data_IF_335309535895
#
_entry.id   IF_335309535895
#
_cell.length_a   1.000
_cell.length_b   1.000
_cell.length_c   1.000
_cell.angle_alpha   90.00
_cell.angle_beta   90.00
_cell.angle_gamma   90.00
#
_symmetry.space_group_name_H-M   'P 1'
#
loop_
_entity.id
_entity.type
_entity.pdbx_description
1 polymer ?
#
# COMPACT_ATOMS: atom_id res chain seq x y z
N UNK A 1 1.95 -18.48 6.79
CA UNK A 1 1.50 -17.63 5.81
C UNK A 1 2.66 -16.13 5.64
N UNK A 2 2.21 -15.82 4.76
CA UNK A 2 3.07 -14.51 4.36
C UNK A 2 2.45 -13.53 3.96
N UNK A 3 3.01 -12.45 5.24
CA UNK A 3 1.93 -10.83 4.54
C UNK A 3 2.67 -10.20 3.22
N UNK A 4 3.81 -10.26 2.93
CA UNK A 4 4.27 -9.94 2.21
C UNK A 4 3.61 -10.33 0.81
N UNK A 5 3.71 -11.77 0.43
CA UNK A 5 2.67 -11.81 -0.58
C UNK A 5 1.09 -11.74 -0.54
N UNK A 6 0.44 -11.70 0.68
CA UNK A 6 -0.63 -11.29 0.98
C UNK A 6 -0.65 -9.64 0.76
N UNK A 7 -0.37 -8.69 0.83
CA UNK A 7 0.01 -7.39 0.69
C UNK A 7 0.64 -7.02 -1.31
N UNK A 8 1.03 -8.17 -1.33
CA UNK A 8 2.01 -8.23 -3.30
C UNK A 8 0.12 -8.27 -4.01
N UNK A 9 -0.85 -9.08 -3.21
CA UNK A 9 -1.92 -9.75 -3.67
C UNK A 9 -2.75 -8.82 -4.25
N UNK A 10 -3.04 -7.93 -2.68
CA UNK A 10 -3.85 -7.10 -2.43
C UNK A 10 -3.89 -5.66 -3.32
N UNK A 11 -2.45 -5.46 -3.51
CA UNK A 11 -2.09 -4.60 -4.84
C UNK A 11 -2.34 -4.63 -5.62
N UNK A 12 -2.21 -5.77 -6.39
CA UNK A 12 -2.54 -6.44 -8.15
C UNK A 12 -3.67 -6.45 -7.82
N UNK A 13 -4.91 -6.76 -6.77
CA UNK A 13 -6.08 -6.90 -7.11
C UNK A 13 -6.60 -5.27 -7.23
N UNK A 14 -6.57 -4.62 -6.22
CA UNK A 14 -6.55 -3.67 -5.89
C UNK A 14 -6.36 -2.54 -6.48
N UNK A 15 -5.21 -2.44 -6.54
CA UNK A 15 -4.43 -1.65 -7.07
C UNK A 15 -3.79 -0.50 -6.12
N UNK A 16 -4.50 -0.29 -4.78
CA UNK A 16 -3.43 0.27 -3.68
C UNK A 16 -3.82 -0.36 -2.43
N UNK A 17 -3.08 0.05 -1.18
CA UNK A 17 -3.33 -0.19 0.14
C UNK A 17 -3.31 0.82 1.10
N UNK A 18 -3.52 0.74 2.08
CA UNK A 18 -3.49 2.12 3.38
C UNK A 18 -2.92 1.22 4.48
N UNK A 19 -2.23 1.91 4.89
CA UNK A 19 -1.51 1.50 6.21
C UNK A 19 -2.79 0.78 7.19
N UNK A 20 -3.70 1.70 7.67
CA UNK A 20 -5.22 0.66 8.01
C UNK A 20 -5.86 -0.52 7.98
N UNK A 21 -5.45 -0.99 6.25
CA UNK A 21 -6.10 -1.80 5.82
C UNK A 21 -5.32 -2.44 6.06
N UNK A 22 -4.20 -2.48 6.03
CA UNK A 22 -2.89 -3.21 5.71
C UNK A 22 -2.84 -4.16 7.38
N UNK A 23 -3.44 -3.43 7.95
CA UNK A 23 -3.37 -3.62 10.00
C UNK A 23 -4.85 -4.70 9.88
N UNK A 24 -6.23 -4.60 9.44
CA UNK A 24 -6.98 -4.80 9.59
C UNK A 24 -7.19 -5.88 8.78
N UNK A 25 -6.87 -6.12 7.77
CA UNK A 25 -6.90 -7.28 6.71
C UNK A 25 -5.72 -8.54 7.04
N UNK A 26 -4.63 -8.01 7.58
CA UNK A 26 -3.19 -8.95 7.34
C UNK A 26 -3.02 -8.57 8.60
N UNK A 27 -2.89 -7.96 9.61
CA UNK A 27 -2.46 -7.57 10.54
C UNK A 27 -0.95 -7.04 10.56
N UNK A 28 -0.77 -6.19 9.40
CA UNK A 28 0.29 -5.83 9.16
C UNK A 28 0.98 -4.66 9.60
N UNK A 29 1.15 -4.16 10.61
CA UNK A 29 1.91 -3.18 11.45
C UNK A 29 2.98 -2.75 10.89
N UNK A 30 3.64 -3.29 9.96
CA UNK A 30 4.84 -2.87 9.24
C UNK A 30 4.98 -2.88 7.99
N UNK A 31 4.01 -1.81 7.52
CA UNK A 31 3.68 -1.72 6.12
C UNK A 31 4.61 -1.41 5.00
N UNK A 32 5.05 -0.11 5.73
CA UNK A 32 6.44 0.30 4.75
C UNK A 32 7.77 -0.46 4.85
N UNK A 33 8.09 -1.57 5.75
CA UNK A 33 9.09 -2.23 5.60
C UNK A 33 8.55 -3.15 4.26
N UNK A 34 7.21 -3.57 4.40
CA UNK A 34 7.14 -4.85 2.87
C UNK A 34 6.88 -4.17 1.74
N UNK A 35 6.25 -2.89 1.83
CA UNK A 35 6.31 -2.02 0.66
C UNK A 35 8.04 -2.10 0.59
N UNK A 36 8.72 -1.55 1.34
CA UNK A 36 10.35 -1.49 0.51
C UNK A 36 10.63 -2.80 -0.02
N UNK A 37 10.76 -4.05 0.34
CA UNK A 37 10.64 -5.37 -0.22
C UNK A 37 10.16 -5.92 -1.31
N UNK A 38 8.50 -4.82 -1.24
CA UNK A 38 8.17 -5.72 -2.92
C UNK A 38 8.73 -4.65 -3.70
N UNK A 39 9.24 -3.42 -3.63
CA UNK A 39 9.49 -2.78 -4.62
C UNK A 39 11.33 -3.53 -4.86
N UNK A 40 11.72 -3.93 -3.87
CA UNK A 40 13.42 -4.14 -4.27
C UNK A 40 13.60 -5.82 -4.65
N UNK A 41 12.55 -6.29 -4.15
CA UNK A 41 12.36 -7.69 -4.61
C UNK A 41 11.73 -8.68 -5.24
N UNK A 42 10.81 -7.49 -6.09
CA UNK A 42 9.80 -8.21 -6.63
C UNK A 42 9.34 -7.06 -8.16
N UNK A 43 10.61 -5.85 -7.17
CA UNK A 43 10.35 -4.91 -8.63
C UNK A 43 8.81 -4.16 -9.14
N UNK A 44 8.16 -4.58 -8.22
CA UNK A 44 6.69 -4.13 -8.31
C UNK A 44 6.92 -2.34 -7.86
N UNK A 45 6.29 -1.45 -9.07
CA UNK A 45 6.51 -0.17 -8.95
C UNK A 45 5.24 0.52 -8.05
N UNK A 46 5.55 0.91 -6.63
CA UNK A 46 4.69 1.08 -5.92
C UNK A 46 5.01 2.76 -5.04
N UNK A 47 3.93 3.46 -6.11
CA UNK A 47 4.03 4.96 -5.49
C UNK A 47 3.46 4.78 -4.03
N UNK A 48 4.27 6.51 -3.29
CA UNK A 48 3.69 6.45 -1.51
C UNK A 48 3.22 7.97 -1.85
N UNK A 49 2.22 7.78 -1.25
CA UNK A 49 1.52 8.78 -0.86
C UNK A 49 1.15 9.60 0.16
N UNK A 50 0.82 10.72 0.83
CA UNK A 50 0.48 10.60 2.28
C UNK A 50 -1.01 11.43 1.84
N UNK A 51 -2.13 10.87 2.58
CA UNK A 51 -3.34 11.19 2.48
C UNK A 51 -3.75 11.88 4.21
N UNK A 52 -4.80 13.17 4.02
CA UNK A 52 -5.04 13.38 4.95
C UNK A 52 -6.86 13.54 5.11
N UNK A 53 -6.88 13.36 6.00
CA UNK A 53 -8.87 12.87 6.22
C UNK A 53 -8.79 13.87 7.48
N UNK A 54 -10.13 13.96 7.99
CA UNK A 54 -10.79 14.14 8.78
C UNK A 54 -11.72 13.07 9.72
N UNK A 55 -11.38 12.79 10.80
CA UNK A 55 -11.99 11.41 11.16
C UNK A 55 -13.69 11.72 11.98
N UNK A 56 -13.90 11.12 12.70
CA UNK A 56 -15.59 11.60 13.32
C UNK A 56 -15.52 12.80 14.02
N UNK A 57 -14.51 12.44 14.94
CA UNK A 57 -13.96 14.03 15.76
C UNK A 57 -13.57 14.99 15.62
N UNK A 58 -13.97 15.12 14.14
CA UNK A 58 -13.31 16.48 13.29
C UNK A 58 -11.65 16.51 13.75
N UNK A 59 -10.66 15.81 13.78
CA UNK A 59 -9.39 15.77 14.02
C UNK A 59 -8.70 15.23 12.78
N UNK A 60 -7.61 16.06 11.83
CA UNK A 60 -6.93 15.55 11.00
C UNK A 60 -6.03 14.72 11.28
N UNK A 61 -6.27 13.57 10.35
CA UNK A 61 -5.36 12.47 10.54
C UNK A 61 -4.60 12.61 9.39
N UNK A 62 -3.48 11.86 9.31
CA UNK A 62 -2.64 11.34 7.71
C UNK A 62 -2.53 9.54 7.64
N UNK A 63 -2.40 9.63 6.86
CA UNK A 63 -2.26 8.18 7.06
C UNK A 63 -1.42 7.94 5.45
N UNK A 64 -0.57 6.67 5.28
CA UNK A 64 -0.05 6.33 4.04
C UNK A 64 -0.58 5.77 3.25
N UNK A 65 -0.56 5.72 1.74
CA UNK A 65 -1.59 5.19 0.97
C UNK A 65 -0.47 5.59 -0.01
N UNK A 66 -0.02 3.99 -0.24
CA UNK A 66 0.09 3.17 -1.47
C UNK A 66 -0.22 2.19 -2.70
N UNK A 67 0.14 2.80 -3.75
CA UNK A 67 -0.61 2.35 -5.08
C UNK A 67 0.34 2.20 -6.17
N UNK A 68 0.10 0.78 -6.75
CA UNK A 68 0.67 0.26 -7.54
C UNK A 68 0.48 1.13 -8.91
N UNK A 69 1.74 1.10 -9.47
CA UNK A 69 1.67 2.30 -10.73
C UNK A 69 1.95 0.77 -12.23
N UNK A 70 1.11 0.62 -12.67
CA UNK A 70 1.31 0.13 -13.53
C UNK A 70 2.41 0.28 -14.46
N UNK A 71 3.20 -0.20 -14.70
CA UNK A 71 4.46 0.06 -15.57
C UNK A 71 3.91 -0.30 -17.10
N UNK A 72 3.06 0.73 -17.51
CA UNK A 72 2.37 0.34 -18.79
C UNK A 72 3.57 0.70 -19.89
N UNK A 73 4.22 0.30 -20.41
CA UNK A 73 4.86 1.07 -21.42
C UNK A 73 3.90 1.94 -22.66
N UNK A 74 3.16 1.38 -22.76
CA UNK A 74 2.77 1.92 -23.33
C UNK A 74 2.75 2.46 -24.19
N UNK A 75 3.21 2.52 -24.44
CA UNK A 75 3.02 3.15 -24.88
C UNK A 75 2.58 3.59 -25.28
N UNK A 76 2.63 3.85 -25.59
CA UNK A 76 2.92 4.17 -26.43
C UNK A 76 2.73 4.52 -27.24
#
# INVERSE_FOLDING_TARGET
MNQILEIKNHLEKRGYIISMQAIELYGATRLSSIIYELRNKYNMNIETERRISVNRYGNIVSYGFYKLKEDKKDEW
#
